data_IF_624412437174
#
_entry.id   IF_624412437174
#
_cell.length_a   1.000
_cell.length_b   1.000
_cell.length_c   1.000
_cell.angle_alpha   90.00
_cell.angle_beta   90.00
_cell.angle_gamma   90.00
#
_symmetry.space_group_name_H-M   'P 1'
#
loop_
_entity.id
_entity.type
_entity.pdbx_description
1 polymer ?
#
# COMPACT_ATOMS: atom_id res chain seq x y z
N UNK A 1 21.86 18.95 8.59
CA UNK A 1 20.59 19.22 8.64
C UNK A 1 20.06 17.90 7.99
N UNK A 2 19.87 17.16 8.83
CA UNK A 2 19.76 15.47 8.72
C UNK A 2 18.24 15.58 7.97
N UNK A 3 18.49 14.66 6.65
CA UNK A 3 17.68 14.09 5.82
C UNK A 3 17.08 12.80 5.77
N UNK A 4 15.61 12.63 5.36
CA UNK A 4 15.08 11.14 5.11
C UNK A 4 14.94 10.71 3.82
N UNK A 5 15.17 9.88 3.26
CA UNK A 5 15.00 9.25 2.08
C UNK A 5 13.69 8.74 1.98
N UNK A 6 12.46 8.98 0.91
CA UNK A 6 11.40 8.78 1.17
C UNK A 6 11.04 8.00 -0.42
N UNK A 7 11.07 6.91 -0.50
CA UNK A 7 10.43 5.95 -1.67
C UNK A 7 8.81 5.81 -1.87
N UNK A 8 8.68 6.45 -2.96
CA UNK A 8 7.13 7.15 -2.85
C UNK A 8 6.76 5.95 -4.37
N UNK A 9 5.44 6.26 -4.40
CA UNK A 9 4.72 5.45 -5.89
C UNK A 9 3.17 6.13 -5.41
N UNK A 10 2.80 6.92 -6.53
CA UNK A 10 1.92 7.42 -6.99
C UNK A 10 0.78 6.21 -7.63
N UNK A 11 -0.37 6.48 -7.52
CA UNK A 11 -1.48 5.65 -8.33
C UNK A 11 -1.23 5.63 -9.45
N UNK A 12 -1.49 4.83 -10.23
CA UNK A 12 -1.41 4.59 -11.46
C UNK A 12 -0.42 4.47 -12.16
N UNK A 13 0.94 4.85 -11.65
CA UNK A 13 2.05 4.84 -11.92
C UNK A 13 3.07 3.26 -11.37
N UNK A 14 4.01 2.93 -12.14
CA UNK A 14 4.97 2.01 -11.49
C UNK A 14 6.42 2.36 -11.05
N UNK A 15 6.79 3.27 -11.44
CA UNK A 15 7.85 3.53 -11.09
C UNK A 15 7.80 4.04 -9.67
N UNK A 16 9.42 3.82 -8.78
CA UNK A 16 9.17 4.18 -7.57
C UNK A 16 10.14 5.72 -7.55
N UNK A 17 9.54 6.44 -7.33
CA UNK A 17 10.31 7.80 -7.37
C UNK A 17 11.07 8.08 -5.63
N UNK A 18 12.13 8.73 -5.78
CA UNK A 18 12.35 9.46 -4.34
C UNK A 18 12.83 10.70 -4.31
N UNK A 19 12.52 10.92 -3.06
CA UNK A 19 12.10 12.55 -2.24
C UNK A 19 13.57 12.60 -1.62
N UNK A 20 14.58 13.58 -0.94
CA UNK A 20 14.98 13.34 -0.03
C UNK A 20 14.26 14.90 0.39
N UNK A 21 13.51 14.72 2.09
CA UNK A 21 13.27 15.17 2.62
C UNK A 21 13.66 15.76 4.50
N UNK A 22 13.75 16.93 4.48
CA UNK A 22 14.23 17.30 5.90
C UNK A 22 13.67 16.68 7.23
N UNK A 23 14.29 15.95 8.11
CA UNK A 23 13.98 14.57 9.10
C UNK A 23 12.64 15.51 9.57
N UNK A 24 12.38 16.47 9.90
CA UNK A 24 11.41 17.44 10.73
C UNK A 24 9.94 17.83 9.40
N UNK A 25 9.82 17.26 8.13
CA UNK A 25 8.68 17.59 8.04
C UNK A 25 7.71 16.66 8.58
N UNK A 26 6.80 17.08 8.28
CA UNK A 26 5.55 16.01 8.35
C UNK A 26 5.18 15.69 7.32
N UNK A 27 4.40 14.27 7.29
CA UNK A 27 3.91 13.65 6.11
C UNK A 27 2.65 15.02 5.51
N UNK A 28 2.24 15.12 5.93
CA UNK A 28 1.63 16.31 5.35
C UNK A 28 1.95 17.35 4.83
N UNK A 29 3.14 18.04 5.11
CA UNK A 29 4.01 18.54 4.28
C UNK A 29 4.69 17.83 3.10
N UNK A 30 5.13 16.77 3.04
CA UNK A 30 5.36 15.94 2.19
C UNK A 30 4.54 15.21 1.40
N UNK A 31 3.59 14.99 1.49
CA UNK A 31 2.10 15.00 0.66
C UNK A 31 1.81 16.22 -0.10
N UNK A 32 1.83 17.12 0.46
CA UNK A 32 1.80 18.77 -0.25
C UNK A 32 2.76 19.10 -1.50
N UNK A 33 4.33 18.67 -0.90
CA UNK A 33 5.22 18.79 -2.22
C UNK A 33 4.95 17.84 -3.12
N UNK A 34 4.86 16.58 -3.04
CA UNK A 34 4.46 15.81 -4.07
C UNK A 34 3.43 15.59 -5.03
N UNK A 35 2.14 16.33 -4.08
CA UNK A 35 0.78 16.83 -5.05
C UNK A 35 1.38 17.90 -6.34
N UNK A 36 2.56 18.89 -5.35
CA UNK A 36 2.30 20.06 -6.10
C UNK A 36 3.82 19.65 -7.50
N UNK A 37 4.75 18.93 -6.78
CA UNK A 37 5.49 18.23 -8.01
C UNK A 37 4.97 17.29 -9.33
N UNK A 38 4.19 16.56 -9.05
CA UNK A 38 3.68 15.78 -10.07
C UNK A 38 2.18 16.24 -10.62
N UNK A 39 1.43 17.51 -10.25
CA UNK A 39 0.74 17.50 -10.19
C UNK A 39 -1.08 17.22 -10.06
N UNK A 40 -0.42 16.56 -8.91
CA UNK A 40 -1.84 15.72 -8.23
C UNK A 40 -3.55 16.34 -7.52
N UNK A 41 -3.96 15.51 -7.47
CA UNK A 41 -5.29 15.76 -7.25
C UNK A 41 -5.06 16.32 -5.62
N UNK A 42 -6.15 17.68 -4.78
CA UNK A 42 -5.56 17.77 -3.54
C UNK A 42 -6.07 16.61 -2.49
N UNK A 43 -6.82 16.25 -3.05
CA UNK A 43 -7.93 14.18 -2.10
C UNK A 43 -6.97 13.47 -2.11
N UNK A 44 -5.81 13.45 -2.34
CA UNK A 44 -4.79 12.36 -2.32
C UNK A 44 -4.66 11.80 -1.05
N UNK A 45 -4.11 10.83 -0.36
CA UNK A 45 -4.07 10.21 0.77
C UNK A 45 -2.19 9.61 0.42
N UNK A 46 -1.63 9.79 1.94
CA UNK A 46 -0.54 9.06 1.69
C UNK A 46 -0.71 7.68 2.98
N UNK A 47 -0.32 6.79 2.15
CA UNK A 47 0.11 5.73 3.29
C UNK A 47 1.72 5.25 3.04
N UNK A 48 1.75 4.75 4.69
CA UNK A 48 3.02 3.76 4.29
C UNK A 48 3.00 2.79 3.96
N UNK A 49 4.04 1.92 3.55
CA UNK A 49 3.71 0.49 3.05
C UNK A 49 3.00 -0.43 3.59
N UNK A 50 1.95 -1.32 3.12
CA UNK A 50 1.25 -2.52 3.84
C UNK A 50 0.78 -1.60 5.05
N UNK A 51 0.13 -0.95 5.04
CA UNK A 51 -0.99 -0.07 6.01
C UNK A 51 -2.27 0.08 5.57
N UNK A 52 -3.29 -0.11 6.35
CA UNK A 52 -4.27 0.01 6.21
C UNK A 52 -5.33 1.36 6.07
N UNK A 53 -4.33 2.30 7.10
CA UNK A 53 -5.18 3.63 6.74
C UNK A 53 -4.21 5.04 6.36
N UNK A 54 -4.50 6.09 6.04
CA UNK A 54 -3.59 6.98 6.01
C UNK A 54 -2.33 7.56 7.23
N UNK A 55 -1.00 7.19 6.65
CA UNK A 55 -0.47 8.09 7.90
C UNK A 55 -1.35 9.21 8.57
N UNK A 56 -0.99 9.49 9.85
CA UNK A 56 -1.62 10.79 10.23
C UNK A 56 -0.56 12.24 9.69
N UNK A 57 -0.95 12.85 9.32
CA UNK A 57 0.18 14.03 8.56
C UNK A 57 0.64 15.01 9.20
N UNK A 58 0.06 14.85 10.71
CA UNK A 58 0.81 16.15 11.64
C UNK A 58 2.25 14.63 12.46
N UNK A 59 2.68 13.49 12.07
CA UNK A 59 3.29 12.61 12.28
C UNK A 59 5.08 13.19 11.26
N UNK A 60 5.63 13.24 12.17
CA UNK A 60 7.14 13.88 11.25
C UNK A 60 7.53 12.77 10.98
N UNK A 61 8.47 12.92 9.85
CA UNK A 61 9.19 11.52 8.86
C UNK A 61 9.66 10.79 9.42
N UNK A 62 10.79 11.10 10.29
CA UNK A 62 12.11 10.28 10.89
C UNK A 62 11.57 9.71 11.85
N UNK A 63 10.10 9.75 12.25
CA UNK A 63 9.64 8.98 13.51
C UNK A 63 9.21 7.74 12.59
N UNK A 64 8.89 7.56 11.46
CA UNK A 64 8.25 6.53 10.65
C UNK A 64 9.80 5.81 9.85
N UNK A 65 10.89 7.02 10.18
CA UNK A 65 11.90 5.98 9.43
C UNK A 65 12.91 4.30 9.51
N UNK A 66 13.14 3.42 8.58
CA UNK A 66 13.20 2.50 8.53
C UNK A 66 14.59 2.77 8.47
N UNK A 67 15.24 0.90 8.18
CA UNK A 67 16.65 1.41 7.98
C UNK A 67 17.31 2.02 6.43
N UNK A 68 16.09 1.70 5.45
CA UNK A 68 16.38 2.30 4.15
C UNK A 68 15.54 3.25 3.85
N UNK A 69 15.03 3.90 5.30
CA UNK A 69 14.01 5.21 4.21
C UNK A 69 12.44 5.22 4.76
N UNK A 70 11.80 5.74 4.27
CA UNK A 70 10.58 5.73 3.94
C UNK A 70 9.77 5.23 2.94
N UNK A 71 9.31 3.99 3.08
CA UNK A 71 8.05 3.81 1.97
C UNK A 71 7.06 3.94 1.78
N UNK A 72 6.68 5.06 0.65
CA UNK A 72 5.25 5.58 1.04
C UNK A 72 4.22 5.49 -0.62
N UNK A 73 3.17 5.69 -0.53
CA UNK A 73 2.09 5.20 -1.38
C UNK A 73 1.03 6.71 -1.61
N UNK A 74 0.85 6.83 -2.30
CA UNK A 74 -0.39 8.05 -2.53
C UNK A 74 -1.59 7.80 -3.46
N UNK A 75 -2.50 7.60 -2.79
CA UNK A 75 -3.78 7.38 -3.33
C UNK A 75 -5.20 8.20 -3.36
N UNK A 76 -5.80 8.03 -4.26
CA UNK A 76 -7.06 8.82 -4.21
C UNK A 76 -7.98 8.04 -3.40
N UNK A 77 -7.94 6.93 -3.25
CA UNK A 77 -9.10 6.43 -2.10
C UNK A 77 -8.39 5.63 -1.16
N UNK A 78 -9.28 5.62 0.42
CA UNK A 78 -8.96 5.84 1.47
C UNK A 78 -9.07 3.93 1.23
N UNK A 79 -9.57 2.77 0.96
CA UNK A 79 -9.30 1.66 0.74
C UNK A 79 -9.57 1.17 -0.41
N UNK A 80 -8.77 0.28 -0.77
CA UNK A 80 -9.36 -1.14 -1.76
C UNK A 80 -10.29 -2.36 -1.54
N UNK A 81 -11.28 -2.60 -2.27
CA UNK A 81 -12.15 -4.06 -2.11
C UNK A 81 -10.97 -5.05 -2.94
N UNK A 82 -11.09 -5.85 -1.88
CA UNK A 82 -9.71 -6.92 -2.34
C UNK A 82 -10.49 -8.70 -2.77
N UNK A 83 -11.06 -9.09 -3.81
CA UNK A 83 -11.70 -10.44 -3.62
C UNK A 83 -10.45 -11.35 -4.18
N UNK A 84 -10.39 -12.56 -3.12
CA UNK A 84 -9.64 -13.27 -3.22
C UNK A 84 -10.63 -15.19 -3.53
N UNK A 85 -9.48 -15.38 -5.00
CA UNK A 85 -10.36 -16.61 -5.26
C UNK A 85 -9.93 -18.03 -4.85
N UNK A 86 -9.98 -18.94 -4.17
CA UNK A 86 -9.25 -20.52 -4.10
C UNK A 86 -10.12 -21.62 -4.17
N UNK A 87 -10.18 -22.83 -5.29
CA UNK A 87 -10.55 -24.24 -5.13
C UNK A 87 -12.75 -23.62 -5.66
N UNK A 88 -12.89 -22.42 -6.09
CA UNK A 88 -14.41 -22.28 -6.28
C UNK A 88 -15.06 -21.03 -4.90
N UNK A 89 -14.47 -20.84 -4.09
CA UNK A 89 -14.77 -19.88 -3.11
C UNK A 89 -14.37 -18.64 -2.96
N UNK A 90 -14.77 -17.86 -2.83
CA UNK A 90 -13.97 -16.35 -2.74
C UNK A 90 -14.71 -15.30 -1.74
N UNK A 91 -13.73 -14.78 -1.11
CA UNK A 91 -13.45 -14.28 0.12
C UNK A 91 -13.33 -12.78 -0.28
N UNK A 92 -13.60 -11.45 0.72
CA UNK A 92 -13.81 -10.24 0.13
C UNK A 92 -13.39 -9.36 1.58
N UNK A 93 -12.24 -8.33 1.15
CA UNK A 93 -11.87 -7.69 2.34
C UNK A 93 -11.45 -6.29 1.67
N UNK A 94 -11.66 -5.69 2.53
CA UNK A 94 -11.10 -4.07 2.52
C UNK A 94 -9.55 -4.21 2.97
N UNK A 95 -8.64 -3.26 2.13
CA UNK A 95 -7.27 -3.20 2.24
C UNK A 95 -6.94 -1.95 1.94
N UNK A 96 -5.82 -1.28 3.42
CA UNK A 96 -5.47 0.04 1.81
C UNK A 96 -4.91 -0.26 0.79
N UNK A 97 -4.78 0.81 0.16
CA UNK A 97 -4.15 0.99 -1.59
C UNK A 97 -2.78 0.32 -1.00
N UNK A 98 -1.79 0.29 -0.32
CA UNK A 98 -0.73 -0.22 -0.33
C UNK A 98 -0.35 -1.45 0.04
N UNK A 99 -1.38 -2.34 0.93
CA UNK A 99 -1.22 -3.41 0.80
C UNK A 99 -0.53 -4.27 0.07
N UNK A 100 0.26 -4.99 0.62
CA UNK A 100 1.07 -6.05 -0.35
C UNK A 100 0.10 -7.22 -0.87
N UNK A 101 0.72 -8.06 -1.87
CA UNK A 101 0.02 -9.06 -2.33
C UNK A 101 0.23 -10.19 -1.07
N UNK A 102 1.31 -10.08 -0.49
CA UNK A 102 2.33 -11.27 0.44
C UNK A 102 0.84 -10.95 1.28
N UNK A 103 0.77 -9.80 2.01
CA UNK A 103 -0.20 -9.83 3.18
C UNK A 103 -1.45 -10.27 2.71
N UNK A 104 -2.51 -10.15 1.45
CA UNK A 104 -3.31 -10.47 0.77
C UNK A 104 -3.39 -11.68 0.85
N UNK A 105 -2.34 -12.53 0.86
CA UNK A 105 -2.53 -13.67 0.20
C UNK A 105 -2.51 -14.24 2.03
N UNK A 106 -1.48 -13.90 2.80
CA UNK A 106 -1.55 -14.36 4.37
C UNK A 106 -3.43 -14.28 4.82
N UNK A 107 -3.55 -13.10 4.76
CA UNK A 107 -5.47 -12.99 5.28
C UNK A 107 -6.10 -13.83 4.47
N UNK A 108 -5.60 -14.24 3.20
CA UNK A 108 -6.88 -15.14 2.92
C UNK A 108 -6.80 -16.40 3.33
N UNK A 109 -5.52 -17.16 3.40
CA UNK A 109 -5.44 -18.55 3.69
C UNK A 109 -5.07 -18.67 5.57
N UNK A 110 -4.82 -17.62 6.30
CA UNK A 110 -5.04 -17.83 7.51
C UNK A 110 -6.49 -17.33 8.08
N UNK A 111 -6.97 -16.61 7.39
CA UNK A 111 -8.40 -15.99 7.93
C UNK A 111 -9.36 -16.39 7.65
N UNK A 112 -9.85 -17.12 6.11
CA UNK A 112 -10.49 -17.59 5.53
C UNK A 112 -10.79 -18.88 5.32
N UNK A 113 -9.47 -19.28 4.51
CA UNK A 113 -9.55 -20.85 4.12
C UNK A 113 -8.74 -21.82 5.66
N UNK A 114 -8.38 -21.35 6.43
CA UNK A 114 -7.98 -21.74 7.55
C UNK A 114 -6.93 -22.36 7.16
N UNK A 115 -5.86 -21.97 6.23
CA UNK A 115 -4.55 -23.21 5.92
C UNK A 115 -3.36 -22.99 6.58
N UNK A 116 -3.06 -23.72 7.01
CA UNK A 116 -1.43 -23.52 7.60
C UNK A 116 -0.52 -23.00 6.96
N UNK A 117 0.68 -22.36 7.23
CA UNK A 117 1.30 -21.75 6.57
C UNK A 117 2.20 -22.61 4.83
N UNK A 118 2.18 -23.84 5.47
CA UNK A 118 2.93 -24.84 4.23
C UNK A 118 1.58 -25.00 3.06
N UNK A 119 0.32 -25.16 3.32
CA UNK A 119 -0.42 -25.00 2.57
C UNK A 119 -0.77 -23.55 2.08
N UNK A 120 -0.68 -22.52 2.48
CA UNK A 120 -0.66 -21.43 1.83
C UNK A 120 0.32 -21.42 1.06
N UNK A 121 1.38 -22.00 1.37
CA UNK A 121 2.79 -21.74 0.16
C UNK A 121 2.32 -22.37 -0.94
N UNK A 122 1.87 -23.50 -0.77
CA UNK A 122 1.57 -24.49 -1.98
C UNK A 122 0.11 -24.12 -2.86
N UNK A 123 -0.55 -23.22 -2.44
CA UNK A 123 -1.99 -22.84 -2.76
C UNK A 123 -1.43 -21.43 -4.24
N UNK A 124 -2.53 -21.65 -4.66
CA UNK A 124 -2.80 -20.49 -6.25
C UNK A 124 -4.19 -19.71 -5.48
N UNK A 125 -3.78 -18.30 -5.46
CA UNK A 125 -4.61 -17.52 -5.17
C UNK A 125 -5.22 -16.78 -6.26
N UNK A 126 -6.64 -16.44 -6.99
CA UNK A 126 -7.02 -15.56 -7.72
C UNK A 126 -7.03 -14.38 -6.94
N UNK A 127 -6.51 -13.06 -6.94
CA UNK A 127 -6.76 -11.83 -6.37
C UNK A 127 -7.02 -10.82 -7.11
N UNK A 128 -8.18 -10.23 -7.16
CA UNK A 128 -8.43 -8.69 -7.82
C UNK A 128 -8.66 -7.83 -6.80
N UNK A 129 -8.62 -6.90 -6.90
CA UNK A 129 -8.65 -5.60 -6.38
C UNK A 129 -9.12 -4.66 -7.78
N UNK A 130 -10.76 -4.06 -6.53
CA UNK A 130 -11.45 -2.97 -6.86
C UNK A 130 -11.62 -1.91 -5.92
N UNK A 131 -11.21 -0.75 -6.88
CA UNK A 131 -11.12 0.30 -6.01
C UNK A 131 -11.20 1.58 -7.24
N UNK A 132 -11.43 2.89 -6.51
CA UNK A 132 -11.17 3.63 -7.48
C UNK A 132 -11.75 3.36 -9.50
N UNK A 133 -11.74 3.14 -9.87
CA UNK A 133 -11.56 2.64 -11.49
C UNK A 133 -10.39 1.95 -11.73
N UNK A 134 -9.89 1.09 -10.96
CA UNK A 134 -8.55 0.23 -11.58
C UNK A 134 -9.43 -1.08 -10.69
N UNK A 135 -9.54 -1.83 -12.24
CA UNK A 135 -9.14 -3.34 -11.79
C UNK A 135 -7.90 -3.85 -12.21
N UNK A 136 -7.19 -4.13 -10.84
CA UNK A 136 -6.26 -5.04 -10.80
C UNK A 136 -6.06 -6.77 -10.90
N UNK A 137 -6.24 -7.53 -11.68
CA UNK A 137 -6.18 -8.67 -11.37
C UNK A 137 -4.82 -9.00 -11.46
N UNK A 138 -4.56 -9.87 -9.94
CA UNK A 138 -2.94 -10.70 -9.84
C UNK A 138 -3.93 -12.22 -9.43
N UNK A 139 -2.31 -12.89 -10.17
CA UNK A 139 -2.75 -14.42 -9.45
C UNK A 139 -1.21 -14.54 -8.67
N UNK A 140 -1.59 -14.96 -7.53
CA UNK A 140 -0.54 -15.52 -6.57
C UNK A 140 -0.06 -16.86 -6.27
N UNK A 141 1.36 -17.07 -6.83
CA UNK A 141 1.38 -18.72 -6.68
C UNK A 141 2.01 -18.68 -5.39
N UNK A 142 2.03 -19.84 -4.62
CA UNK A 142 2.08 -20.76 -3.37
C UNK A 142 3.67 -20.47 -3.40
#
# INVERSE_FOLDING_TARGET
>A
METVDIFYQVEGRREIQHLEAPSEHTFGRVKALLIEKHGLPAEMFIFLEDADEPVDELIVVRERMGSHGVKAHLHRCRHVKVSVSFNGETAEHRFGPSATVARIKRWAAESKFGMTPEEAGDAMFDVLATGLAKRVPARVPA
#
